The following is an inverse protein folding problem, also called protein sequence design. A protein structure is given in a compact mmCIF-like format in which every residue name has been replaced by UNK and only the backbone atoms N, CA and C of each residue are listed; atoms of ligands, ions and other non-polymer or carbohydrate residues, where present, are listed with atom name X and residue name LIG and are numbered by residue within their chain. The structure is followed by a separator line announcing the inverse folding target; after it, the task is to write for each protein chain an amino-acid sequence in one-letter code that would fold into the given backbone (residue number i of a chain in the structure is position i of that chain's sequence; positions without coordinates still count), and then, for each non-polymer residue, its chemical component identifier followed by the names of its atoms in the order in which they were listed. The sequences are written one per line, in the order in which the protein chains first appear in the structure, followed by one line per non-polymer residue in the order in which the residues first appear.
data_IF_535887433278
#
_entry.id   IF_535887433278
#
_cell.length_a   1.000
_cell.length_b   1.000
_cell.length_c   1.000
_cell.angle_alpha   90.00
_cell.angle_beta   90.00
_cell.angle_gamma   90.00
#
_symmetry.space_group_name_H-M   'P 1'
#
loop_
_entity.id
_entity.type
_entity.pdbx_description
1 polymer ?
#
# COMPACT_ATOMS: atom_id res chain seq x y z
N UNK A 1 4.71 -8.72 -15.24
CA UNK A 1 4.25 -7.05 -15.06
C UNK A 1 5.49 -6.54 -14.67
N UNK A 2 6.32 -5.93 -15.53
CA UNK A 2 7.56 -5.21 -15.15
C UNK A 2 7.11 -3.45 -14.25
N UNK A 3 7.15 -3.54 -12.99
CA UNK A 3 7.39 -2.29 -12.23
C UNK A 3 7.31 -1.13 -12.87
N UNK A 4 7.19 -0.19 -13.38
CA UNK A 4 7.63 1.21 -14.28
C UNK A 4 8.83 1.85 -13.60
N UNK A 5 9.86 2.00 -14.35
CA UNK A 5 10.97 2.72 -13.82
C UNK A 5 10.81 4.38 -13.33
N UNK A 6 9.37 4.76 -13.86
CA UNK A 6 9.49 5.84 -13.30
C UNK A 6 8.91 6.17 -12.09
N UNK A 7 8.04 4.85 -11.17
CA UNK A 7 8.16 4.62 -9.99
C UNK A 7 6.30 4.98 -9.36
N UNK A 8 5.77 5.15 -10.89
CA UNK A 8 4.26 5.05 -10.84
C UNK A 8 3.96 4.67 -12.14
N UNK A 9 2.61 3.92 -11.96
CA UNK A 9 2.03 4.06 -13.54
C UNK A 9 1.85 2.77 -13.79
N UNK A 10 2.00 1.86 -13.39
CA UNK A 10 2.38 0.48 -13.04
C UNK A 10 0.48 -0.22 -13.78
N UNK A 11 -0.19 0.52 -12.28
CA UNK A 11 -1.71 0.66 -12.78
C UNK A 11 -2.26 0.73 -14.38
N UNK A 12 -1.47 1.41 -15.10
CA UNK A 12 -2.06 1.55 -16.38
C UNK A 12 -1.26 0.45 -17.60
N UNK A 13 -0.45 -0.50 -17.07
CA UNK A 13 0.11 -1.68 -18.04
C UNK A 13 -1.28 -3.04 -17.06
N UNK A 14 -1.89 -2.70 -16.27
CA UNK A 14 -3.26 -3.42 -15.83
C UNK A 14 -4.41 -2.81 -17.04
N UNK A 15 -4.47 -1.96 -17.34
CA UNK A 15 -5.40 -1.24 -18.49
C UNK A 15 -5.94 -0.09 -17.90
N UNK A 16 -5.62 0.06 -16.79
CA UNK A 16 -6.34 1.16 -15.46
C UNK A 16 -6.21 2.63 -16.15
N UNK A 17 -6.85 4.23 -16.12
CA UNK A 17 -6.74 5.45 -16.59
C UNK A 17 -6.01 5.64 -15.82
N UNK A 18 -5.12 6.71 -16.23
CA UNK A 18 -4.23 7.40 -15.84
C UNK A 18 -4.70 7.99 -14.56
N UNK A 19 -4.36 8.54 -13.71
CA UNK A 19 -4.74 8.96 -12.15
C UNK A 19 -5.00 10.60 -12.68
N UNK A 20 -6.00 11.09 -12.59
CA UNK A 20 -6.59 12.11 -13.31
C UNK A 20 -5.65 13.33 -11.88
N UNK A 21 -5.33 13.34 -11.06
CA UNK A 21 -4.64 14.05 -10.23
C UNK A 21 -3.69 14.60 -10.47
N UNK A 22 -2.83 13.93 -11.03
CA UNK A 22 -1.41 13.40 -11.25
C UNK A 22 -1.51 14.08 -12.71
N UNK A 23 -2.82 13.71 -13.85
CA UNK A 23 -2.83 14.39 -14.83
C UNK A 23 -3.16 16.12 -14.94
N UNK A 24 -4.28 16.66 -14.03
CA UNK A 24 -4.96 17.70 -13.87
C UNK A 24 -4.29 18.93 -12.60
N UNK A 25 -3.19 18.32 -12.12
CA UNK A 25 -2.32 18.98 -11.02
C UNK A 25 -0.82 18.62 -11.31
N UNK A 26 -0.63 17.73 -12.08
CA UNK A 26 1.07 17.81 -12.18
C UNK A 26 1.56 17.30 -10.51
N UNK A 27 0.55 16.62 -9.69
CA UNK A 27 1.20 16.17 -7.88
C UNK A 27 0.86 14.75 -8.02
N UNK A 28 1.77 13.85 -7.75
CA UNK A 28 1.40 12.77 -7.95
C UNK A 28 0.17 12.86 -6.60
N UNK A 29 -0.82 12.09 -6.43
CA UNK A 29 -1.86 11.89 -5.44
C UNK A 29 -1.04 10.88 -4.65
N UNK A 30 -1.65 10.21 -3.23
CA UNK A 30 -0.76 9.56 -2.16
C UNK A 30 -0.52 7.99 -2.28
N UNK A 31 -2.20 7.89 -3.27
CA UNK A 31 -2.24 6.71 -4.11
C UNK A 31 -1.15 6.09 -5.20
N UNK A 32 -0.54 7.62 -5.81
CA UNK A 32 0.31 7.12 -7.02
C UNK A 32 1.76 6.42 -6.78
N UNK A 33 1.64 5.35 -7.36
CA UNK A 33 2.66 4.60 -7.20
C UNK A 33 2.73 3.27 -5.85
N UNK A 34 1.41 3.20 -5.31
CA UNK A 34 1.17 2.28 -4.66
C UNK A 34 1.26 0.52 -5.29
N UNK A 35 0.42 0.52 -6.70
CA UNK A 35 0.52 -0.69 -7.33
C UNK A 35 2.53 -0.90 -7.75
N UNK A 36 3.26 -0.07 -8.21
CA UNK A 36 4.33 -0.41 -8.15
C UNK A 36 5.05 -0.28 -7.16
N UNK A 37 4.83 0.26 -6.35
CA UNK A 37 5.32 -0.34 -4.62
C UNK A 37 4.89 -1.60 -4.34
N UNK A 38 4.04 -2.46 -4.65
CA UNK A 38 3.34 -3.50 -4.40
C UNK A 38 4.48 -4.03 -5.38
N UNK A 39 4.77 -4.06 -6.73
CA UNK A 39 5.20 -5.14 -7.75
C UNK A 39 6.42 -4.96 -7.65
N UNK A 40 7.65 -3.89 -6.78
CA UNK A 40 8.56 -4.18 -6.49
C UNK A 40 8.82 -4.87 -5.26
N UNK A 41 7.82 -5.07 -3.76
CA UNK A 41 7.39 -5.88 -2.67
C UNK A 41 7.67 -6.90 -3.05
N UNK A 42 7.17 -7.09 -4.18
CA UNK A 42 6.48 -9.16 -4.20
C UNK A 42 7.78 -9.53 -5.00
N UNK A 43 8.68 -8.62 -5.26
CA UNK A 43 10.02 -9.05 -6.12
C UNK A 43 11.48 -9.13 -5.18
N UNK A 44 11.58 -8.71 -3.56
CA UNK A 44 11.69 -8.49 -2.58
C UNK A 44 12.88 -7.59 -2.39
N UNK A 45 12.24 -6.30 -3.51
CA UNK A 45 13.02 -5.29 -4.09
C UNK A 45 12.72 -3.61 -3.15
N UNK A 46 13.25 -3.67 -1.72
CA UNK A 46 12.66 -2.68 -1.48
C UNK A 46 12.86 -1.54 -1.35
N UNK A 47 14.38 -1.38 -1.71
CA UNK A 47 14.47 0.36 -1.87
C UNK A 47 13.58 0.85 -3.22
N UNK A 48 13.49 -0.13 -4.53
CA UNK A 48 12.62 1.06 -5.24
C UNK A 48 10.91 0.87 -4.74
N UNK A 49 10.90 0.09 -4.37
CA UNK A 49 9.35 0.08 -3.79
C UNK A 49 9.02 0.82 -2.72
N UNK A 50 10.35 1.17 -1.78
CA UNK A 50 10.38 2.79 -0.74
C UNK A 50 10.11 4.29 -1.64
N UNK A 51 10.80 4.12 -2.84
CA UNK A 51 10.75 5.26 -3.37
C UNK A 51 9.61 5.36 -4.39
N UNK A 52 9.19 4.49 -4.60
CA UNK A 52 7.50 4.02 -5.70
C UNK A 52 7.07 5.38 -4.73
N UNK A 53 6.60 4.13 -3.45
CA UNK A 53 5.85 4.78 -2.46
C UNK A 53 5.70 4.06 -1.22
N UNK A 54 6.36 4.88 -0.37
CA UNK A 54 6.19 4.56 0.90
C UNK A 54 5.03 4.01 1.81
N UNK A 55 4.00 4.72 2.00
CA UNK A 55 2.91 3.90 1.93
C UNK A 55 2.30 3.00 1.54
N UNK A 56 3.16 2.84 0.13
CA UNK A 56 2.62 1.41 -0.72
C UNK A 56 3.41 0.06 0.33
N UNK A 57 4.59 1.00 0.23
CA UNK A 57 5.75 -0.21 1.01
C UNK A 57 4.97 -0.85 2.49
N UNK A 58 4.46 0.40 3.21
CA UNK A 58 3.67 -0.01 4.63
C UNK A 58 2.91 -0.84 4.02
N UNK A 59 1.80 -0.69 3.51
CA UNK A 59 0.64 -1.36 3.17
C UNK A 59 0.92 -2.60 2.99
N UNK A 60 1.76 -2.92 1.76
CA UNK A 60 2.33 -4.14 1.21
C UNK A 60 2.96 -5.46 2.30
N UNK A 61 3.39 -4.94 3.96
CA UNK A 61 4.26 -5.27 4.44
C UNK A 61 2.90 -5.88 5.34
N UNK A 62 2.07 -4.83 5.91
CA UNK A 62 1.16 -4.92 6.78
C UNK A 62 0.20 -6.27 6.38
N UNK A 63 -0.31 -6.16 4.72
CA UNK A 63 -0.59 -7.64 4.44
C UNK A 63 -0.62 -9.02 4.57
N UNK A 64 1.46 -8.77 4.16
CA UNK A 64 2.06 -9.87 4.43
C UNK A 64 2.13 -10.66 5.76
N UNK A 65 1.32 -9.37 6.56
CA UNK A 65 1.81 -10.08 8.61
C UNK A 65 0.19 -10.84 8.43
N UNK A 66 -0.74 -9.91 7.88
CA UNK A 66 -2.57 -9.60 8.13
C UNK A 66 -2.40 -10.94 7.49
N UNK A 67 -2.59 -11.29 6.18
CA UNK A 67 -3.03 -13.08 5.05
C UNK A 67 -2.79 -14.03 5.95
N UNK A 68 -1.55 -14.30 6.47
CA UNK A 68 -1.06 -15.44 6.99
C UNK A 68 -1.79 -15.36 8.55
N UNK A 69 -1.70 -14.56 9.24
CA UNK A 69 -2.73 -13.95 10.59
C UNK A 69 -3.82 -15.00 10.28
N UNK A 70 -4.61 -14.31 9.44
CA UNK A 70 -5.98 -14.33 9.22
C UNK A 70 -6.43 -15.81 8.46
N UNK A 71 -5.04 -16.49 7.79
CA UNK A 71 -5.46 -17.80 7.51
C UNK A 71 -5.07 -18.72 8.88
N UNK A 72 -4.25 -18.49 9.63
CA UNK A 72 -4.17 -19.17 10.77
C UNK A 72 -5.16 -19.24 12.00
N UNK A 73 -6.40 -18.09 11.54
CA UNK A 73 -7.13 -17.71 12.04
C UNK A 73 -8.17 -18.21 11.86
N UNK A 74 -8.65 -18.86 10.22
CA UNK A 74 -9.90 -19.31 9.87
C UNK A 74 -9.71 -20.90 9.97
N UNK A 75 -8.19 -21.22 9.91
CA UNK A 75 -8.15 -23.20 10.76
C UNK A 75 -8.39 -23.26 12.35
N UNK A 76 -8.15 -22.21 13.18
CA UNK A 76 -8.65 -22.42 14.44
C UNK A 76 -9.16 -20.69 15.15
N UNK A 77 -10.57 -20.42 14.40
CA UNK A 77 -11.71 -20.14 14.91
C UNK A 77 -11.79 -19.95 16.28
N UNK A 78 -11.56 -20.64 17.62
CA UNK A 78 -11.79 -20.43 18.90
C UNK A 78 -10.85 -19.43 19.54
N UNK A 79 -10.16 -19.11 18.77
CA UNK A 79 -9.27 -17.59 19.31
C UNK A 79 -9.51 -15.86 19.39
N UNK A 80 -10.27 -15.71 17.77
CA UNK A 80 -10.74 -14.17 18.15
C UNK A 80 -11.93 -14.15 18.88
N UNK A 81 -11.86 -13.03 19.55
CA UNK A 81 -13.35 -11.97 19.96
C UNK A 81 -13.41 -11.31 18.48
N UNK A 82 -14.30 -10.88 18.22
CA UNK A 82 -14.64 -10.16 17.66
C UNK A 82 -14.00 -8.96 17.61
N UNK A 83 -13.87 -8.06 19.12
CA UNK A 83 -12.72 -7.33 19.19
C UNK A 83 -11.54 -6.98 19.09
N UNK A 84 -10.61 -8.33 18.96
CA UNK A 84 -9.27 -8.46 18.42
C UNK A 84 -9.50 -8.06 17.03
N UNK A 85 -10.04 -8.47 15.98
CA UNK A 85 -9.82 -7.91 15.03
C UNK A 85 -10.15 -6.58 14.53
N UNK A 86 -11.21 -5.91 14.93
CA UNK A 86 -11.30 -4.43 15.36
C UNK A 86 -10.29 -3.61 15.60
N UNK A 87 -9.53 -3.98 17.04
CA UNK A 87 -8.85 -3.21 17.58
C UNK A 87 -7.74 -3.55 16.53
N UNK A 88 -7.09 -4.96 15.89
CA UNK A 88 -6.07 -4.81 14.98
C UNK A 88 -6.16 -4.06 13.27
N UNK A 89 -7.48 -4.27 13.25
CA UNK A 89 -7.30 -3.38 12.16
C UNK A 89 -8.00 -1.85 12.12
N UNK A 90 -8.24 -1.46 13.32
CA UNK A 90 -7.79 0.25 13.56
C UNK A 90 -6.38 0.36 13.74
N UNK A 91 -5.39 -0.31 14.47
CA UNK A 91 -3.61 -0.14 14.80
C UNK A 91 -3.22 -0.08 13.40
N UNK A 92 -3.49 -0.70 12.50
CA UNK A 92 -3.10 -1.10 10.93
C UNK A 92 -3.61 0.24 10.54
N UNK A 93 -4.57 -0.03 10.15
CA UNK A 93 -5.24 0.95 8.96
C UNK A 93 -5.14 2.39 9.52
N UNK A 94 -5.40 3.08 10.65
CA UNK A 94 -5.49 4.12 11.86
C UNK A 94 -4.10 4.48 11.07
N UNK A 95 -2.98 4.11 11.81
CA UNK A 95 -1.79 4.82 11.56
C UNK A 95 -1.02 5.25 10.00
N UNK A 96 -1.78 4.00 9.15
CA UNK A 96 -1.27 3.90 7.51
C UNK A 96 -2.07 5.47 7.15
N UNK A 97 -3.27 5.78 7.15
CA UNK A 97 -4.23 6.63 6.70
C UNK A 97 -3.65 8.15 6.77
N UNK A 98 -2.68 8.15 8.46
CA UNK A 98 -2.35 9.58 8.68
C UNK A 98 -1.03 9.38 8.29
N UNK A 99 0.08 8.31 8.22
CA UNK A 99 1.37 8.02 7.58
C UNK A 99 1.07 8.58 5.92
N UNK A 100 -0.02 8.33 4.71
CA UNK A 100 0.22 8.36 3.84
C UNK A 100 -0.50 9.49 3.34
N UNK A 101 -1.47 10.06 4.57
CA UNK A 101 -1.52 12.14 4.37
C UNK A 101 -0.10 12.71 4.25
N UNK A 102 0.86 11.98 5.89
CA UNK A 102 1.53 13.44 6.10
C UNK A 102 2.52 12.87 4.40
N UNK A 103 2.72 12.17 4.64
CA UNK A 103 4.07 11.65 3.28
C UNK A 103 3.61 12.36 1.98
N UNK A 104 2.12 12.21 1.86
CA UNK A 104 1.62 12.77 0.48
C UNK A 104 1.80 14.47 0.87
N UNK A 105 1.88 14.96 2.04
CA UNK A 105 1.28 16.46 2.30
C UNK A 105 3.18 16.96 2.34
N UNK A 106 4.15 15.89 2.62
CA UNK A 106 5.80 16.44 2.53
C UNK A 106 5.95 16.07 0.65
N UNK A 107 5.07 15.24 0.04
CA UNK A 107 5.43 15.09 -1.43
C UNK A 107 4.89 16.27 -2.20
N UNK A 108 3.32 17.11 -1.85
CA UNK A 108 3.26 18.12 -2.58
C UNK A 108 3.57 19.56 -2.45
N UNK A 109 4.26 19.54 -1.52
CA UNK A 109 5.15 20.75 -1.22
C UNK A 109 6.24 20.82 -1.52
#
# INVERSE_FOLDING_TARGET
MEPSARGYGTHQQLGLPPCSIQLLFGIPCPSCGMTTSFAWYVRAQLMPAWQANPAGLYLAIACTLLIPWLMWMAIRPRLLTYRTFERMSLVLFGPFLLFALVQWAVRAW
#
